data_IF_354694697165
#
_entry.id   IF_354694697165
#
_cell.length_a   1.000
_cell.length_b   1.000
_cell.length_c   1.000
_cell.angle_alpha   90.00
_cell.angle_beta   90.00
_cell.angle_gamma   90.00
#
_symmetry.space_group_name_H-M   'P 1'
#
loop_
_entity.id
_entity.type
_entity.pdbx_description
1 polymer ?
2 branched ?
3 non-polymer ?
4 non-polymer ?
5 non-polymer ?
6 non-polymer ?
7 water ?
#
# COMPACT_ATOMS: atom_id res chain seq x y z
N UNK A 1 50.53 -8.98 10.74
CA UNK A 1 49.48 -9.30 11.75
C UNK A 1 48.11 -8.82 11.26
N UNK A 2 47.11 -8.99 12.13
CA UNK A 2 45.75 -8.53 11.85
C UNK A 2 45.55 -7.14 12.45
N UNK A 3 46.23 -6.16 11.83
CA UNK A 3 46.27 -4.79 12.33
C UNK A 3 45.34 -3.87 11.55
N UNK A 4 44.24 -4.40 11.01
CA UNK A 4 43.22 -3.61 10.34
C UNK A 4 41.88 -4.31 10.51
N UNK A 5 40.91 -3.62 11.07
CA UNK A 5 39.57 -4.16 11.18
C UNK A 5 38.80 -3.90 9.89
N UNK A 6 37.65 -4.55 9.71
CA UNK A 6 36.82 -4.27 8.52
C UNK A 6 36.11 -2.92 8.64
N UNK A 7 36.42 -2.02 7.72
CA UNK A 7 35.74 -0.73 7.62
C UNK A 7 34.58 -0.84 6.63
N UNK A 8 33.36 -0.66 7.11
CA UNK A 8 32.22 -0.51 6.21
C UNK A 8 32.37 0.78 5.41
N UNK A 9 32.13 0.72 4.11
CA UNK A 9 32.28 1.90 3.28
C UNK A 9 31.38 3.04 3.74
N UNK A 10 30.31 2.72 4.47
CA UNK A 10 29.32 3.70 4.90
C UNK A 10 28.78 3.23 6.24
N UNK A 11 28.63 4.11 7.22
CA UNK A 11 28.06 3.65 8.51
C UNK A 11 26.57 3.35 8.43
N UNK A 12 25.83 4.01 7.54
CA UNK A 12 24.41 3.76 7.38
C UNK A 12 24.10 3.77 5.89
N UNK A 13 23.56 2.65 5.39
CA UNK A 13 23.05 2.55 4.03
C UNK A 13 21.55 2.73 4.01
N UNK A 14 21.04 3.18 2.87
CA UNK A 14 19.61 3.44 2.70
C UNK A 14 19.13 2.82 1.39
N UNK A 15 18.08 2.01 1.50
CA UNK A 15 17.58 1.21 0.38
C UNK A 15 16.07 1.37 0.31
N UNK A 16 15.53 1.31 -0.90
CA UNK A 16 14.10 1.40 -1.14
C UNK A 16 13.62 0.13 -1.85
N UNK A 17 12.53 -0.44 -1.36
CA UNK A 17 11.89 -1.59 -1.96
C UNK A 17 10.40 -1.30 -2.07
N UNK A 18 9.79 -1.69 -3.18
CA UNK A 18 8.36 -1.51 -3.35
C UNK A 18 7.61 -2.69 -2.73
N UNK A 19 6.42 -2.38 -2.23
CA UNK A 19 5.57 -3.37 -1.57
C UNK A 19 5.32 -4.57 -2.47
N UNK A 20 5.03 -5.71 -1.85
CA UNK A 20 4.67 -6.95 -2.55
C UNK A 20 5.81 -7.43 -3.45
N UNK A 21 7.02 -7.41 -2.91
CA UNK A 21 8.17 -7.94 -3.63
C UNK A 21 8.11 -9.46 -3.69
N UNK A 22 8.81 -10.08 -4.62
CA UNK A 22 8.91 -11.54 -4.61
C UNK A 22 9.77 -12.02 -3.45
N UNK A 23 9.38 -13.10 -2.78
CA UNK A 23 10.30 -13.71 -1.80
C UNK A 23 11.66 -13.98 -2.43
N UNK A 24 12.72 -13.68 -1.68
CA UNK A 24 14.07 -13.83 -2.16
C UNK A 24 14.59 -12.64 -2.96
N UNK A 25 13.81 -11.58 -3.10
CA UNK A 25 14.21 -10.44 -3.91
C UNK A 25 15.46 -9.80 -3.34
N UNK A 26 16.44 -9.57 -4.21
CA UNK A 26 17.66 -8.88 -3.80
C UNK A 26 17.31 -7.45 -3.39
N UNK A 27 17.65 -7.10 -2.15
CA UNK A 27 17.40 -5.75 -1.64
C UNK A 27 18.60 -4.83 -1.84
N UNK A 28 19.79 -5.25 -1.40
CA UNK A 28 20.95 -4.36 -1.53
C UNK A 28 22.22 -5.16 -1.23
N UNK A 29 23.32 -4.44 -1.04
CA UNK A 29 24.61 -5.05 -0.75
C UNK A 29 25.43 -4.11 0.14
N UNK A 30 26.17 -4.70 1.08
CA UNK A 30 27.08 -3.95 1.93
C UNK A 30 28.50 -4.43 1.65
N UNK A 31 29.47 -3.60 2.05
CA UNK A 31 30.87 -3.88 1.75
C UNK A 31 31.74 -3.39 2.89
N UNK A 32 32.51 -4.30 3.48
CA UNK A 32 33.51 -3.97 4.47
C UNK A 32 34.88 -4.37 3.93
N UNK A 33 35.86 -3.49 4.10
CA UNK A 33 37.19 -3.66 3.54
C UNK A 33 38.16 -4.03 4.64
N UNK A 34 38.94 -5.07 4.41
CA UNK A 34 40.03 -5.45 5.31
C UNK A 34 41.34 -5.38 4.54
N UNK A 35 42.13 -4.36 4.84
CA UNK A 35 43.44 -4.17 4.22
C UNK A 35 44.47 -5.01 4.98
N UNK A 36 44.29 -6.32 4.90
CA UNK A 36 45.27 -7.28 5.38
C UNK A 36 45.32 -8.43 4.38
N UNK A 37 46.52 -8.99 4.20
CA UNK A 37 46.70 -10.06 3.23
C UNK A 37 46.36 -11.40 3.85
N UNK A 38 45.77 -12.28 3.05
CA UNK A 38 45.44 -13.62 3.51
C UNK A 38 44.20 -13.66 4.37
N UNK A 39 44.20 -14.60 5.32
CA UNK A 39 43.03 -14.84 6.16
C UNK A 39 42.77 -13.67 7.10
N UNK A 40 43.83 -12.94 7.49
CA UNK A 40 43.62 -11.73 8.26
C UNK A 40 42.71 -10.75 7.53
N UNK A 41 42.59 -10.88 6.20
CA UNK A 41 41.81 -9.96 5.41
C UNK A 41 40.56 -10.53 4.77
N UNK A 42 40.24 -11.79 5.04
CA UNK A 42 38.99 -12.36 4.55
C UNK A 42 37.88 -12.01 5.54
N UNK A 43 36.89 -11.27 5.07
CA UNK A 43 35.82 -10.76 5.92
C UNK A 43 34.53 -11.53 5.65
N UNK A 44 33.76 -11.77 6.70
CA UNK A 44 32.49 -12.46 6.65
C UNK A 44 31.41 -11.56 7.23
N UNK A 45 30.23 -11.56 6.61
CA UNK A 45 29.11 -10.75 7.04
C UNK A 45 28.08 -11.60 7.77
N UNK A 46 27.52 -11.05 8.85
CA UNK A 46 26.47 -11.70 9.61
C UNK A 46 25.33 -10.72 9.85
N UNK A 47 24.11 -11.26 9.85
CA UNK A 47 22.93 -10.48 10.24
C UNK A 47 22.84 -10.48 11.76
N UNK A 48 22.79 -9.30 12.36
CA UNK A 48 22.58 -9.18 13.79
C UNK A 48 21.09 -9.36 14.09
N UNK A 49 20.80 -10.17 15.10
CA UNK A 49 19.42 -10.48 15.45
C UNK A 49 18.79 -9.31 16.20
N UNK A 50 17.52 -9.06 15.93
CA UNK A 50 16.80 -7.95 16.54
C UNK A 50 15.31 -8.12 16.31
N UNK A 51 14.52 -7.64 17.25
CA UNK A 51 13.08 -7.59 17.07
C UNK A 51 12.73 -6.55 16.01
N UNK A 52 11.51 -6.67 15.48
CA UNK A 52 10.99 -5.73 14.50
C UNK A 52 10.04 -4.79 15.22
N UNK A 53 10.51 -3.57 15.48
CA UNK A 53 9.69 -2.54 16.10
C UNK A 53 9.12 -2.91 17.45
N UNK A 54 7.81 -3.11 17.51
CA UNK A 54 7.10 -3.48 18.74
C UNK A 54 6.38 -4.80 18.47
N UNK A 55 7.00 -5.91 18.86
CA UNK A 55 6.38 -7.23 18.75
C UNK A 55 5.90 -7.51 17.33
N UNK A 56 6.81 -7.33 16.38
CA UNK A 56 6.54 -7.64 14.98
C UNK A 56 7.12 -8.97 14.58
N UNK A 57 8.17 -9.40 15.27
CA UNK A 57 8.81 -10.67 15.00
C UNK A 57 10.32 -10.57 15.07
N UNK A 58 11.00 -11.44 14.32
CA UNK A 58 12.46 -11.46 14.27
C UNK A 58 12.94 -10.88 12.96
N UNK A 59 14.10 -10.23 13.00
CA UNK A 59 14.66 -9.64 11.79
C UNK A 59 15.11 -10.73 10.82
N UNK A 60 15.58 -11.87 11.32
CA UNK A 60 15.97 -12.98 10.47
C UNK A 60 14.79 -13.56 9.70
N UNK A 61 13.55 -13.23 10.10
CA UNK A 61 12.37 -13.66 9.36
C UNK A 61 12.16 -12.84 8.08
N UNK A 62 12.75 -11.66 8.00
CA UNK A 62 12.45 -10.72 6.92
C UNK A 62 13.57 -10.59 5.89
N UNK A 63 14.82 -10.68 6.30
CA UNK A 63 15.96 -10.55 5.39
C UNK A 63 16.98 -11.63 5.70
N UNK A 64 17.90 -11.81 4.75
CA UNK A 64 19.07 -12.65 4.96
C UNK A 64 20.25 -11.98 4.28
N UNK A 65 21.43 -12.06 4.91
CA UNK A 65 22.66 -11.49 4.37
C UNK A 65 23.57 -12.62 3.95
N UNK A 66 24.15 -12.50 2.77
CA UNK A 66 25.08 -13.52 2.27
C UNK A 66 26.42 -13.36 2.98
N UNK A 67 26.99 -14.43 3.53
CA UNK A 67 28.14 -14.26 4.45
C UNK A 67 29.41 -13.81 3.77
N UNK A 68 29.54 -13.95 2.46
CA UNK A 68 30.75 -13.55 1.75
C UNK A 68 30.55 -12.37 0.81
N UNK A 69 29.37 -12.25 0.19
CA UNK A 69 29.13 -11.23 -0.81
C UNK A 69 28.46 -9.98 -0.24
N UNK A 70 28.05 -10.01 1.02
CA UNK A 70 27.33 -8.90 1.61
C UNK A 70 25.97 -8.67 1.02
N UNK A 71 25.50 -9.53 0.11
CA UNK A 71 24.20 -9.36 -0.50
C UNK A 71 23.10 -9.56 0.54
N UNK A 72 22.11 -8.66 0.51
CA UNK A 72 21.00 -8.66 1.45
C UNK A 72 19.74 -8.87 0.63
N UNK A 73 19.13 -10.04 0.82
CA UNK A 73 17.89 -10.44 0.14
C UNK A 73 16.73 -10.43 1.12
N UNK A 74 15.52 -10.37 0.56
CA UNK A 74 14.29 -10.43 1.34
C UNK A 74 13.75 -11.86 1.33
N UNK A 75 13.22 -12.30 2.47
CA UNK A 75 12.65 -13.63 2.58
C UNK A 75 11.14 -13.65 2.38
N UNK A 76 10.47 -12.51 2.45
CA UNK A 76 9.04 -12.44 2.27
C UNK A 76 8.70 -11.17 1.50
N UNK A 77 7.45 -11.09 1.04
CA UNK A 77 6.96 -9.93 0.30
C UNK A 77 6.48 -8.89 1.31
N UNK A 78 7.03 -7.69 1.22
CA UNK A 78 6.77 -6.64 2.20
C UNK A 78 5.41 -5.99 1.91
N UNK A 79 4.68 -5.72 2.99
CA UNK A 79 3.37 -5.07 2.92
C UNK A 79 3.48 -3.67 3.54
N UNK A 80 3.28 -2.65 2.71
CA UNK A 80 3.48 -1.27 3.19
C UNK A 80 2.46 -0.93 4.27
N UNK A 81 1.23 -1.39 4.14
CA UNK A 81 0.22 -1.12 5.16
C UNK A 81 0.59 -1.78 6.50
N UNK A 82 1.50 -2.75 6.48
CA UNK A 82 1.92 -3.46 7.69
C UNK A 82 3.29 -3.03 8.19
N UNK A 83 4.13 -2.47 7.33
CA UNK A 83 5.50 -2.14 7.69
C UNK A 83 6.11 -1.20 6.67
N UNK A 84 6.53 -0.01 7.10
CA UNK A 84 7.08 0.98 6.19
C UNK A 84 8.60 0.97 6.14
N UNK A 85 9.27 0.85 7.29
CA UNK A 85 10.72 0.78 7.34
C UNK A 85 11.15 -0.33 8.28
N UNK A 86 12.30 -0.94 7.96
CA UNK A 86 12.92 -1.91 8.86
C UNK A 86 14.43 -1.68 8.88
N UNK A 87 15.02 -1.87 10.06
CA UNK A 87 16.44 -1.64 10.28
C UNK A 87 17.16 -2.98 10.32
N UNK A 88 18.13 -3.15 9.43
CA UNK A 88 18.93 -4.36 9.35
C UNK A 88 20.34 -4.02 9.80
N UNK A 89 20.78 -4.62 10.90
CA UNK A 89 22.13 -4.42 11.42
C UNK A 89 23.03 -5.56 10.94
N UNK A 90 24.10 -5.20 10.25
CA UNK A 90 25.04 -6.17 9.70
C UNK A 90 26.38 -6.01 10.41
N UNK A 91 27.10 -7.12 10.53
CA UNK A 91 28.39 -7.14 11.21
C UNK A 91 29.42 -7.79 10.30
N UNK A 92 30.47 -7.06 9.96
CA UNK A 92 31.58 -7.56 9.17
C UNK A 92 32.71 -7.95 10.11
N UNK A 93 33.27 -9.15 9.90
CA UNK A 93 34.22 -9.72 10.85
C UNK A 93 35.25 -10.55 10.10
N UNK A 94 36.54 -10.30 10.37
CA UNK A 94 37.61 -10.96 9.64
C UNK A 94 37.90 -12.34 10.25
N UNK A 95 38.97 -12.97 9.78
CA UNK A 95 39.32 -14.31 10.21
C UNK A 95 40.67 -14.41 10.89
N UNK A 96 41.09 -13.32 11.55
CA UNK A 96 42.33 -13.32 12.31
C UNK A 96 42.11 -13.76 13.75
N UNK A 97 43.21 -13.80 14.50
CA UNK A 97 43.16 -14.24 15.89
C UNK A 97 43.82 -13.21 16.82
N UNK A 98 43.01 -12.47 17.60
CA UNK A 98 41.54 -12.49 17.70
C UNK A 98 40.84 -11.81 16.53
N UNK A 99 39.56 -12.12 16.34
CA UNK A 99 38.77 -11.52 15.28
C UNK A 99 38.56 -10.04 15.55
N UNK A 100 38.61 -9.25 14.49
CA UNK A 100 38.22 -7.84 14.53
C UNK A 100 36.94 -7.66 13.74
N UNK A 101 36.05 -6.79 14.23
CA UNK A 101 34.72 -6.68 13.65
C UNK A 101 34.26 -5.23 13.68
N UNK A 102 33.30 -4.92 12.82
CA UNK A 102 32.62 -3.63 12.79
C UNK A 102 31.19 -3.87 12.37
N UNK A 103 30.35 -2.85 12.57
CA UNK A 103 28.92 -2.95 12.31
C UNK A 103 28.47 -1.82 11.39
N UNK A 104 27.31 -2.03 10.77
CA UNK A 104 26.67 -0.99 9.97
C UNK A 104 25.17 -1.24 9.95
N UNK A 105 24.44 -0.21 9.55
CA UNK A 105 22.98 -0.25 9.55
C UNK A 105 22.46 0.01 8.15
N UNK A 106 21.62 -0.89 7.65
CA UNK A 106 20.86 -0.71 6.41
C UNK A 106 19.44 -0.32 6.80
N UNK A 107 19.02 0.86 6.37
CA UNK A 107 17.66 1.34 6.62
C UNK A 107 16.83 1.03 5.37
N UNK A 108 16.05 -0.04 5.43
CA UNK A 108 15.25 -0.46 4.29
C UNK A 108 13.89 0.22 4.38
N UNK A 109 13.56 1.00 3.36
CA UNK A 109 12.31 1.72 3.28
C UNK A 109 11.40 1.04 2.26
N UNK A 110 10.14 0.82 2.65
CA UNK A 110 9.17 0.14 1.80
C UNK A 110 8.30 1.20 1.14
N UNK A 111 8.22 1.17 -0.19
CA UNK A 111 7.39 2.08 -0.95
C UNK A 111 6.01 1.47 -1.19
N UNK A 112 5.04 2.33 -1.39
CA UNK A 112 3.66 1.90 -1.55
C UNK A 112 3.40 1.45 -2.99
N UNK A 113 2.50 0.48 -3.12
CA UNK A 113 1.99 -0.02 -4.39
C UNK A 113 0.48 0.11 -4.35
N UNK A 114 -0.14 0.42 -5.49
CA UNK A 114 -1.60 0.54 -5.53
C UNK A 114 -2.17 -0.88 -5.60
N UNK A 115 -2.28 -1.50 -4.42
CA UNK A 115 -2.75 -2.87 -4.28
C UNK A 115 -4.07 -2.91 -3.50
N UNK A 116 -4.85 -1.84 -3.58
CA UNK A 116 -6.18 -1.78 -2.97
C UNK A 116 -7.12 -1.05 -3.90
N UNK A 117 -8.15 -1.69 -4.30
CA UNK A 117 -9.20 -0.98 -4.99
C UNK A 117 -10.17 -0.38 -3.98
N UNK A 118 -10.81 0.75 -4.29
CA UNK A 118 -11.77 1.31 -3.35
C UNK A 118 -12.86 0.30 -3.01
N UNK A 119 -13.27 0.31 -1.74
CA UNK A 119 -14.33 -0.56 -1.25
C UNK A 119 -15.52 0.30 -0.85
N UNK A 120 -16.71 -0.14 -1.23
CA UNK A 120 -17.95 0.59 -0.94
C UNK A 120 -18.44 0.14 0.44
N UNK A 121 -18.29 1.03 1.43
CA UNK A 121 -18.68 0.69 2.80
C UNK A 121 -20.18 0.87 3.00
N UNK A 122 -20.73 1.96 2.48
CA UNK A 122 -22.15 2.23 2.65
C UNK A 122 -22.64 3.17 1.53
N UNK A 123 -23.82 2.89 0.97
CA UNK A 123 -24.70 1.74 1.22
C UNK A 123 -24.10 0.42 0.73
N UNK A 124 -24.25 -0.63 1.52
CA UNK A 124 -23.58 -1.89 1.24
C UNK A 124 -24.07 -2.50 -0.07
N UNK A 125 -23.19 -2.95 -0.95
CA UNK A 125 -23.65 -3.61 -2.19
C UNK A 125 -24.21 -4.99 -1.90
N UNK A 126 -25.16 -5.39 -2.74
CA UNK A 126 -25.76 -6.72 -2.67
C UNK A 126 -26.00 -7.20 -4.09
N UNK A 127 -25.36 -8.32 -4.45
CA UNK A 127 -25.40 -8.81 -5.82
C UNK A 127 -24.92 -7.74 -6.79
N UNK A 128 -23.96 -6.92 -6.35
CA UNK A 128 -23.45 -5.84 -7.16
C UNK A 128 -24.46 -4.74 -7.42
N UNK A 129 -25.45 -4.57 -6.54
CA UNK A 129 -26.58 -3.69 -6.78
C UNK A 129 -26.82 -2.83 -5.55
N UNK A 130 -27.63 -1.78 -5.73
CA UNK A 130 -27.94 -0.83 -4.66
C UNK A 130 -29.38 -0.35 -4.78
N UNK A 131 -30.06 -0.26 -3.64
CA UNK A 131 -31.41 0.26 -3.58
C UNK A 131 -31.42 1.63 -2.90
N UNK A 132 -32.23 2.53 -3.43
CA UNK A 132 -32.39 3.87 -2.87
C UNK A 132 -33.84 4.32 -3.03
N UNK A 133 -34.51 4.62 -1.92
CA UNK A 133 -35.88 5.12 -1.98
C UNK A 133 -35.87 6.63 -2.10
N UNK A 134 -36.62 7.15 -3.05
CA UNK A 134 -36.70 8.59 -3.29
C UNK A 134 -38.16 9.02 -3.25
N UNK A 135 -38.62 9.64 -2.17
CA UNK A 135 -40.01 10.12 -2.13
C UNK A 135 -40.33 11.02 -3.31
N UNK A 136 -41.48 10.78 -3.94
CA UNK A 136 -41.86 11.56 -5.10
C UNK A 136 -41.75 13.06 -4.87
N UNK A 137 -42.42 13.55 -3.83
CA UNK A 137 -42.40 14.98 -3.50
C UNK A 137 -41.11 15.32 -2.76
N UNK A 138 -40.04 15.51 -3.53
CA UNK A 138 -38.77 15.97 -3.00
C UNK A 138 -38.29 17.18 -3.78
N UNK A 139 -37.59 18.07 -3.10
CA UNK A 139 -37.11 19.29 -3.72
C UNK A 139 -35.84 19.02 -4.53
N UNK A 140 -35.51 19.97 -5.40
CA UNK A 140 -34.30 19.85 -6.19
C UNK A 140 -33.07 19.95 -5.30
N UNK A 141 -31.96 19.39 -5.79
CA UNK A 141 -30.67 19.43 -5.11
C UNK A 141 -30.81 19.15 -3.61
N UNK A 142 -31.46 18.05 -3.29
CA UNK A 142 -31.56 17.54 -1.93
C UNK A 142 -30.84 16.20 -1.83
N UNK A 143 -30.06 16.04 -0.75
CA UNK A 143 -29.26 14.83 -0.57
C UNK A 143 -30.18 13.62 -0.49
N UNK A 144 -30.14 12.77 -1.51
CA UNK A 144 -30.89 11.53 -1.48
C UNK A 144 -30.09 10.44 -0.80
N UNK A 145 -28.77 10.41 -1.01
CA UNK A 145 -27.95 9.36 -0.42
C UNK A 145 -26.56 9.91 -0.11
N UNK A 146 -25.79 9.13 0.62
CA UNK A 146 -24.41 9.45 0.97
C UNK A 146 -23.57 8.20 0.79
N UNK A 147 -22.70 8.22 -0.21
CA UNK A 147 -21.83 7.08 -0.51
C UNK A 147 -20.53 7.24 0.26
N UNK A 148 -20.20 6.25 1.07
CA UNK A 148 -18.94 6.24 1.82
C UNK A 148 -18.12 5.03 1.39
N UNK A 149 -16.91 5.29 0.91
CA UNK A 149 -16.00 4.24 0.48
C UNK A 149 -14.62 4.50 1.07
N UNK A 150 -13.79 3.46 1.08
CA UNK A 150 -12.46 3.54 1.67
C UNK A 150 -11.42 2.99 0.71
N UNK A 151 -10.18 3.46 0.89
CA UNK A 151 -9.03 2.95 0.16
C UNK A 151 -7.82 3.04 1.07
N UNK A 152 -7.13 1.92 1.24
CA UNK A 152 -6.06 1.83 2.23
C UNK A 152 -4.74 2.40 1.75
N UNK A 153 -4.59 2.66 0.46
CA UNK A 153 -3.29 3.03 -0.09
C UNK A 153 -2.94 4.48 0.28
N UNK A 154 -1.81 4.95 -0.25
CA UNK A 154 -1.24 6.24 0.11
C UNK A 154 -1.41 7.24 -1.02
N UNK A 155 -1.33 8.52 -0.65
CA UNK A 155 -1.37 9.59 -1.64
C UNK A 155 -2.57 9.44 -2.56
N UNK A 156 -2.35 9.72 -3.84
CA UNK A 156 -3.43 9.63 -4.82
C UNK A 156 -4.00 8.22 -4.90
N UNK A 157 -3.20 7.19 -4.57
CA UNK A 157 -3.72 5.83 -4.55
C UNK A 157 -4.86 5.64 -3.55
N UNK A 158 -5.08 6.60 -2.66
CA UNK A 158 -6.22 6.56 -1.76
C UNK A 158 -7.16 7.72 -1.99
N UNK A 159 -6.85 8.56 -2.99
CA UNK A 159 -7.68 9.71 -3.32
C UNK A 159 -8.84 9.25 -4.20
N UNK A 160 -10.05 9.26 -3.66
CA UNK A 160 -11.21 8.69 -4.32
C UNK A 160 -12.01 9.74 -5.08
N UNK A 161 -12.75 9.26 -6.08
CA UNK A 161 -13.63 10.09 -6.90
C UNK A 161 -14.88 9.30 -7.24
N UNK A 162 -16.04 9.89 -6.97
CA UNK A 162 -17.34 9.27 -7.19
C UNK A 162 -18.00 9.81 -8.46
N UNK A 163 -18.81 8.96 -9.10
CA UNK A 163 -19.34 9.28 -10.41
C UNK A 163 -20.60 8.46 -10.65
N UNK A 164 -21.54 9.05 -11.40
CA UNK A 164 -22.73 8.36 -11.85
C UNK A 164 -22.71 8.27 -13.38
N UNK A 165 -22.99 7.08 -13.92
CA UNK A 165 -22.92 6.87 -15.35
C UNK A 165 -24.14 6.09 -15.84
N UNK A 166 -24.44 6.25 -17.12
CA UNK A 166 -25.43 5.42 -17.82
C UNK A 166 -26.78 5.45 -17.09
N UNK A 167 -27.30 6.64 -16.90
CA UNK A 167 -28.61 6.79 -16.29
C UNK A 167 -29.72 6.50 -17.31
N UNK A 168 -30.74 5.78 -16.85
CA UNK A 168 -31.95 5.57 -17.64
C UNK A 168 -33.15 5.68 -16.70
N UNK A 169 -34.26 6.26 -17.17
CA UNK A 169 -34.55 6.75 -18.52
C UNK A 169 -33.88 8.09 -18.84
N UNK A 170 -33.83 8.99 -17.86
CA UNK A 170 -33.23 10.30 -18.02
C UNK A 170 -32.25 10.56 -16.88
N UNK A 171 -31.48 11.64 -17.02
CA UNK A 171 -30.45 11.99 -16.04
C UNK A 171 -31.08 12.86 -14.97
N UNK A 172 -31.64 12.21 -13.95
CA UNK A 172 -32.36 12.91 -12.88
C UNK A 172 -31.52 13.13 -11.63
N UNK A 173 -30.53 12.29 -11.37
CA UNK A 173 -29.70 12.39 -10.17
C UNK A 173 -28.25 12.72 -10.53
N UNK A 174 -27.52 13.18 -9.51
CA UNK A 174 -26.09 13.45 -9.67
C UNK A 174 -25.40 13.14 -8.36
N UNK A 175 -24.08 12.97 -8.42
CA UNK A 175 -23.28 12.64 -7.25
C UNK A 175 -22.06 13.56 -7.20
N UNK A 176 -21.74 14.04 -6.01
CA UNK A 176 -20.57 14.91 -5.84
C UNK A 176 -19.29 14.09 -5.98
N UNK A 177 -18.33 14.63 -6.74
CA UNK A 177 -17.15 13.85 -7.12
C UNK A 177 -16.39 13.38 -5.88
N UNK A 178 -16.00 14.31 -5.01
CA UNK A 178 -15.34 13.96 -3.77
C UNK A 178 -16.32 13.76 -2.62
N UNK A 179 -17.56 14.22 -2.77
CA UNK A 179 -18.51 14.25 -1.68
C UNK A 179 -19.11 12.87 -1.39
N UNK A 180 -19.50 12.15 -2.45
CA UNK A 180 -20.28 10.95 -2.29
C UNK A 180 -21.75 11.20 -2.01
N UNK A 181 -22.18 12.46 -2.02
CA UNK A 181 -23.59 12.79 -1.84
C UNK A 181 -24.32 12.63 -3.16
N UNK A 182 -25.43 11.88 -3.13
CA UNK A 182 -26.30 11.74 -4.28
C UNK A 182 -27.49 12.66 -4.09
N UNK A 183 -27.63 13.63 -4.99
CA UNK A 183 -28.66 14.65 -4.96
C UNK A 183 -29.58 14.50 -6.17
N UNK A 184 -30.77 15.12 -6.04
CA UNK A 184 -31.81 15.09 -7.07
C UNK A 184 -31.76 16.38 -7.86
N UNK A 185 -31.31 16.29 -9.11
CA UNK A 185 -31.20 17.46 -9.99
C UNK A 185 -32.48 17.69 -10.78
N UNK A 186 -33.03 16.63 -11.37
CA UNK A 186 -34.18 16.75 -12.23
C UNK A 186 -35.50 16.84 -11.45
N UNK A 187 -36.58 16.95 -12.21
CA UNK A 187 -37.92 17.05 -11.64
C UNK A 187 -38.51 15.66 -11.45
N UNK A 188 -39.22 15.47 -10.33
CA UNK A 188 -39.72 14.18 -9.90
C UNK A 188 -41.15 14.36 -9.39
N UNK A 189 -42.06 14.72 -10.31
CA UNK A 189 -43.45 15.01 -9.96
C UNK A 189 -44.43 14.11 -10.70
N UNK A 190 -44.25 13.94 -12.01
CA UNK A 190 -45.15 13.14 -12.84
C UNK A 190 -44.63 11.71 -12.92
N UNK A 191 -44.70 11.01 -11.78
CA UNK A 191 -44.11 9.69 -11.69
C UNK A 191 -44.93 8.77 -10.79
N UNK A 192 -45.11 7.50 -11.18
CA UNK A 192 -45.81 6.55 -10.32
C UNK A 192 -44.89 6.01 -9.23
N UNK A 193 -45.45 5.62 -8.09
CA UNK A 193 -44.63 5.04 -7.02
C UNK A 193 -43.68 3.93 -7.47
N UNK A 194 -44.04 3.14 -8.48
CA UNK A 194 -43.17 2.06 -8.89
C UNK A 194 -41.99 2.48 -9.75
N UNK A 195 -42.02 3.69 -10.30
CA UNK A 195 -41.05 4.06 -11.31
C UNK A 195 -39.63 3.98 -10.75
N UNK A 196 -38.69 3.63 -11.63
CA UNK A 196 -37.30 3.40 -11.26
C UNK A 196 -36.40 4.21 -12.18
N UNK A 197 -35.29 4.71 -11.62
CA UNK A 197 -34.19 5.28 -12.37
C UNK A 197 -32.95 4.45 -12.08
N UNK A 198 -32.35 3.90 -13.13
CA UNK A 198 -31.18 3.04 -12.98
C UNK A 198 -29.91 3.77 -13.40
N UNK A 199 -28.86 3.62 -12.61
CA UNK A 199 -27.58 4.23 -12.89
C UNK A 199 -26.47 3.26 -12.49
N UNK A 200 -25.24 3.60 -12.88
CA UNK A 200 -24.05 2.85 -12.52
C UNK A 200 -23.18 3.74 -11.63
N UNK A 201 -22.94 3.29 -10.41
CA UNK A 201 -22.05 4.00 -9.49
C UNK A 201 -20.61 3.61 -9.80
N UNK A 202 -19.74 4.63 -9.93
CA UNK A 202 -18.35 4.44 -10.32
C UNK A 202 -17.47 5.12 -9.28
N UNK A 203 -16.66 4.32 -8.58
CA UNK A 203 -15.73 4.81 -7.56
C UNK A 203 -14.33 4.50 -8.06
N UNK A 204 -13.53 5.54 -8.25
CA UNK A 204 -12.15 5.39 -8.71
C UNK A 204 -11.18 5.94 -7.67
N UNK A 205 -9.92 5.55 -7.81
CA UNK A 205 -8.82 6.12 -7.04
C UNK A 205 -7.84 6.79 -7.99
N UNK A 206 -6.84 7.46 -7.41
CA UNK A 206 -5.97 8.29 -8.22
C UNK A 206 -4.71 7.60 -8.70
N UNK A 207 -4.79 6.29 -8.94
CA UNK A 207 -3.65 5.54 -9.43
C UNK A 207 -3.42 5.75 -10.92
N UNK A 208 -2.28 5.25 -11.38
CA UNK A 208 -1.99 5.22 -12.81
C UNK A 208 -1.35 3.88 -13.17
N UNK A 209 -2.14 2.92 -13.67
CA UNK A 209 -3.58 3.05 -13.91
C UNK A 209 -4.40 3.15 -12.62
N UNK A 210 -5.61 3.68 -12.69
CA UNK A 210 -6.49 3.70 -11.52
C UNK A 210 -7.14 2.35 -11.29
N UNK A 211 -7.54 2.11 -10.04
CA UNK A 211 -8.35 0.96 -9.68
C UNK A 211 -9.78 1.42 -9.44
N UNK A 212 -10.73 0.75 -10.10
CA UNK A 212 -12.12 1.16 -10.10
C UNK A 212 -13.00 0.05 -9.56
N UNK A 213 -14.02 0.42 -8.78
CA UNK A 213 -15.10 -0.47 -8.42
C UNK A 213 -16.42 0.20 -8.73
N UNK A 214 -17.45 -0.62 -8.97
CA UNK A 214 -18.72 -0.13 -9.48
C UNK A 214 -19.88 -0.83 -8.79
N UNK A 215 -21.05 -0.20 -8.86
CA UNK A 215 -22.28 -0.79 -8.35
C UNK A 215 -23.43 -0.42 -9.27
N UNK A 216 -24.57 -1.08 -9.09
CA UNK A 216 -25.77 -0.84 -9.88
C UNK A 216 -26.81 -0.16 -9.00
N UNK A 217 -26.99 1.14 -9.19
CA UNK A 217 -27.88 1.91 -8.34
C UNK A 217 -29.28 1.91 -8.96
N UNK A 218 -30.27 1.71 -8.11
CA UNK A 218 -31.68 1.79 -8.48
C UNK A 218 -32.37 2.77 -7.54
N UNK A 219 -32.81 3.90 -8.08
CA UNK A 219 -33.63 4.85 -7.35
C UNK A 219 -35.09 4.56 -7.64
N UNK A 220 -35.81 4.04 -6.64
CA UNK A 220 -37.25 3.79 -6.77
C UNK A 220 -38.01 4.94 -6.14
N UNK A 221 -39.04 5.40 -6.83
CA UNK A 221 -39.73 6.66 -6.52
C UNK A 221 -40.92 6.34 -5.64
N UNK A 222 -40.81 6.61 -4.34
CA UNK A 222 -41.93 6.39 -3.42
C UNK A 222 -42.54 7.71 -2.96
#
# INVERSE_FOLDING_TARGET
>A
ENDNAPLFTRPVYEVSVRENNPPGAYLATVAARDRDLGRNGQVTYRLLEAEVGRAGGAVSTYVSVDPATGAIYALRSFDYETLRQLDVRIQASDGGSPQLSSSALVQVRVLDQNDHAPVLVHPAPANGSLEVAVPGRTAKDTVVARVQARDADEGANGELAFELQQQEPREAFAIGRRTGEILLTGDLSQEPPGRVFRALLVISDGGRPPLTTTATVSFVVTAHHHHHH
#
